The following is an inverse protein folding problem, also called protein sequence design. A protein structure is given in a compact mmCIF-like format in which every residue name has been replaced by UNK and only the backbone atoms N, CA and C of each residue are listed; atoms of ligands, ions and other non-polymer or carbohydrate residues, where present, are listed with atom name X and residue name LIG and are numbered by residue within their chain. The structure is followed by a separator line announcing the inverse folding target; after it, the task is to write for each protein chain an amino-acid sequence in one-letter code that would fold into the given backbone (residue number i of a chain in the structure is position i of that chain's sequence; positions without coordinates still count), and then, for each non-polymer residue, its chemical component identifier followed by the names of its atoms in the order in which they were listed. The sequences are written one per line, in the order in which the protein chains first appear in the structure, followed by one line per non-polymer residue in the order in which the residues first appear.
data_IF_046971057574
#
_entry.id   IF_046971057574
#
_cell.length_a   1.000
_cell.length_b   1.000
_cell.length_c   1.000
_cell.angle_alpha   90.00
_cell.angle_beta   90.00
_cell.angle_gamma   90.00
#
_symmetry.space_group_name_H-M   'P 1'
#
loop_
_entity.id
_entity.type
_entity.pdbx_description
1 polymer ?
#
# COMPACT_ATOMS: atom_id res chain seq x y z
N UNK A 1 -18.92 -14.05 1.38
CA UNK A 1 -18.33 -13.71 2.69
C UNK A 1 -19.71 -14.13 3.60
N UNK A 2 -19.54 -15.55 4.23
CA UNK A 2 -20.36 -15.90 5.10
C UNK A 2 -20.04 -14.85 6.34
N UNK A 3 -20.86 -14.28 7.25
CA UNK A 3 -21.27 -13.56 8.14
C UNK A 3 -20.90 -14.32 9.93
N UNK A 4 -20.17 -15.29 9.68
CA UNK A 4 -20.08 -16.26 10.51
C UNK A 4 -18.53 -17.03 10.99
N UNK A 5 -17.66 -16.70 9.94
CA UNK A 5 -16.35 -16.84 10.36
C UNK A 5 -15.76 -16.15 10.88
N UNK A 6 -14.73 -17.03 12.43
CA UNK A 6 -14.20 -16.03 13.03
C UNK A 6 -12.96 -14.80 12.31
N UNK A 7 -12.74 -13.40 12.72
CA UNK A 7 -12.15 -13.02 11.98
C UNK A 7 -10.93 -12.63 13.05
N UNK A 8 -10.54 -13.58 14.21
CA UNK A 8 -9.36 -13.71 14.89
C UNK A 8 -8.01 -14.27 13.78
N UNK A 9 -6.99 -13.80 14.41
CA UNK A 9 -5.46 -14.01 13.90
C UNK A 9 -5.43 -15.26 13.34
N UNK A 10 -5.86 -16.57 14.55
CA UNK A 10 -5.36 -18.15 14.29
C UNK A 10 -6.25 -17.84 13.25
N UNK A 11 -8.13 -17.94 12.71
CA UNK A 11 -8.63 -18.25 11.94
C UNK A 11 -8.15 -17.89 10.23
N UNK A 12 -8.10 -16.38 10.54
CA UNK A 12 -7.22 -15.72 9.20
C UNK A 12 -6.16 -17.01 8.73
N UNK A 13 -5.04 -16.82 9.55
CA UNK A 13 -4.05 -17.25 9.47
C UNK A 13 -4.12 -19.01 8.64
N UNK A 14 -5.09 -19.95 9.32
CA UNK A 14 -5.10 -20.74 9.23
C UNK A 14 -5.66 -21.03 7.80
N UNK A 15 -6.88 -20.01 7.26
CA UNK A 15 -7.16 -20.26 6.00
C UNK A 15 -6.26 -19.67 4.56
N UNK A 16 -5.21 -18.51 5.45
CA UNK A 16 -4.32 -18.08 4.69
C UNK A 16 -3.29 -19.44 4.18
N UNK A 17 -2.75 -20.14 4.97
CA UNK A 17 -2.45 -21.30 5.43
C UNK A 17 -2.59 -22.47 3.86
N UNK A 18 -3.97 -23.02 4.24
CA UNK A 18 -4.93 -23.63 3.26
C UNK A 18 -4.33 -22.95 2.11
N UNK A 19 -4.69 -21.77 2.10
CA UNK A 19 -4.58 -21.40 -0.03
C UNK A 19 -3.10 -21.41 -0.50
N UNK A 20 -2.13 -21.71 0.75
CA UNK A 20 -0.31 -21.92 0.20
C UNK A 20 -0.53 -23.33 -0.33
N UNK A 21 -1.32 -24.38 1.11
CA UNK A 21 -0.74 -25.58 0.55
C UNK A 21 -1.58 -26.10 -0.37
N UNK A 22 -2.63 -25.39 -0.70
CA UNK A 22 -4.24 -25.82 -1.36
C UNK A 22 -3.34 -25.15 -3.25
N UNK A 23 -3.32 -24.44 -2.96
CA UNK A 23 -3.25 -23.47 -4.07
C UNK A 23 -2.29 -23.15 -4.90
N UNK A 24 -1.12 -23.59 -3.82
CA UNK A 24 0.08 -22.49 -4.08
C UNK A 24 0.34 -21.49 -4.24
N UNK A 25 -0.64 -20.84 -3.11
CA UNK A 25 -0.66 -18.91 -3.24
C UNK A 25 0.98 -18.40 -2.61
N UNK A 26 1.71 -17.75 -3.22
CA UNK A 26 2.66 -16.89 -3.26
C UNK A 26 3.05 -15.55 -2.31
N UNK A 27 1.63 -15.21 -2.52
CA UNK A 27 1.11 -13.40 -2.03
C UNK A 27 0.01 -13.65 -1.42
N UNK A 28 0.02 -13.47 -0.09
CA UNK A 28 -0.64 -13.05 1.26
C UNK A 28 -0.81 -11.40 1.16
N UNK A 29 -2.45 -11.27 1.32
CA UNK A 29 -2.78 -9.75 1.41
C UNK A 29 -3.80 -9.84 2.27
N UNK A 30 -3.52 -9.54 3.62
CA UNK A 30 -4.47 -8.94 4.40
C UNK A 30 -4.69 -7.49 4.73
N UNK A 31 -6.02 -7.19 4.24
CA UNK A 31 -6.36 -5.90 4.29
C UNK A 31 -8.01 -5.88 5.27
N UNK A 32 -7.52 -5.11 6.68
CA UNK A 32 -6.34 -4.73 6.95
C UNK A 32 -6.36 -4.77 8.89
N UNK A 33 -4.86 -5.01 9.07
CA UNK A 33 -4.71 -5.31 10.22
C UNK A 33 -6.17 -4.63 11.63
N UNK A 34 -6.64 -3.50 11.31
CA UNK A 34 -7.65 -3.40 12.38
C UNK A 34 -9.23 -4.50 12.12
N UNK A 35 -9.13 -4.82 10.84
CA UNK A 35 -10.24 -5.93 11.15
C UNK A 35 -9.64 -7.12 12.15
N UNK A 36 -9.02 -7.25 12.03
CA UNK A 36 -7.95 -8.31 12.41
C UNK A 36 -8.01 -8.63 13.76
N UNK A 37 -9.11 -9.49 14.84
CA UNK A 37 -9.39 -9.55 16.25
C UNK A 37 -8.04 -10.10 16.88
N UNK A 38 -6.86 -9.35 17.32
CA UNK A 38 -6.06 -9.99 18.20
C UNK A 38 -5.96 -10.64 19.27
N UNK A 39 -7.74 -10.85 19.62
CA UNK A 39 -7.78 -11.43 21.66
C UNK A 39 -7.13 -10.79 22.33
N UNK A 40 -7.00 -9.42 22.41
CA UNK A 40 -6.32 -8.51 23.45
C UNK A 40 -6.93 -7.17 24.10
N UNK A 41 -6.41 -7.40 25.13
CA UNK A 41 -6.96 -5.09 25.73
C UNK A 41 -6.50 -3.97 25.12
N UNK A 42 -7.06 -3.10 25.64
CA UNK A 42 -6.29 -2.05 24.72
C UNK A 42 -5.29 -1.85 25.31
N UNK A 43 -4.83 -1.54 26.34
CA UNK A 43 -3.52 -1.86 27.62
C UNK A 43 -2.73 -2.36 26.74
N UNK A 44 -3.28 -3.96 26.01
CA UNK A 44 -1.86 -5.19 25.41
C UNK A 44 -1.94 -4.88 23.86
N UNK A 45 -2.74 -4.10 23.13
CA UNK A 45 -2.95 -3.95 21.65
C UNK A 45 -1.42 -3.99 21.25
N UNK A 46 -0.31 -2.51 21.99
CA UNK A 46 1.00 -2.86 20.90
C UNK A 46 1.61 -3.80 20.94
N UNK A 47 1.46 -4.79 21.79
CA UNK A 47 2.59 -6.22 22.30
C UNK A 47 2.10 -7.02 21.25
N UNK A 48 0.54 -7.04 21.47
CA UNK A 48 -0.18 -8.41 20.19
C UNK A 48 0.04 -7.99 18.92
N UNK A 49 -0.03 -6.63 18.53
CA UNK A 49 0.57 -6.07 17.16
C UNK A 49 2.05 -6.81 16.65
N UNK A 50 2.88 -5.77 17.77
CA UNK A 50 3.97 -6.94 17.82
C UNK A 50 4.47 -8.36 17.50
N UNK A 51 3.53 -9.32 18.54
CA UNK A 51 3.76 -10.32 18.34
C UNK A 51 3.07 -10.94 16.84
N UNK A 52 1.71 -10.33 16.14
CA UNK A 52 1.12 -10.99 15.16
C UNK A 52 2.36 -10.29 14.30
N UNK A 53 3.34 -9.52 13.98
CA UNK A 53 4.00 -9.24 13.05
C UNK A 53 4.82 -9.98 12.85
N UNK A 54 5.62 -10.51 14.47
CA UNK A 54 6.47 -11.35 14.17
C UNK A 54 5.93 -13.01 13.64
N UNK A 55 4.47 -13.46 13.90
CA UNK A 55 4.56 -14.43 13.50
C UNK A 55 4.29 -14.82 11.90
N UNK A 56 3.52 -12.92 11.16
CA UNK A 56 3.32 -12.74 9.41
C UNK A 56 4.78 -13.18 8.93
N UNK A 57 6.05 -12.76 9.66
CA UNK A 57 7.35 -12.95 9.64
C UNK A 57 7.90 -14.56 9.17
N UNK A 58 7.41 -15.00 10.79
CA UNK A 58 7.57 -16.57 10.47
C UNK A 58 7.07 -17.54 9.72
N UNK A 59 5.62 -17.04 9.71
CA UNK A 59 4.72 -17.45 8.36
C UNK A 59 5.21 -17.35 7.18
N UNK A 60 5.77 -16.50 6.19
CA UNK A 60 6.07 -15.52 5.53
C UNK A 60 7.53 -16.87 4.97
N UNK A 61 8.50 -16.78 5.86
CA UNK A 61 9.95 -17.51 5.93
C UNK A 61 9.42 -19.00 5.97
N UNK A 62 8.59 -19.74 6.53
CA UNK A 62 8.00 -21.28 6.68
C UNK A 62 7.43 -21.44 5.39
N UNK A 63 6.43 -20.86 4.97
CA UNK A 63 5.80 -21.08 3.85
C UNK A 63 6.36 -20.54 2.45
N UNK A 64 7.66 -20.09 2.43
CA UNK A 64 8.17 -18.82 1.39
C UNK A 64 7.29 -18.57 0.72
N UNK A 65 6.70 -17.61 1.21
CA UNK A 65 5.83 -16.32 0.71
C UNK A 65 5.81 -15.15 1.10
N UNK A 66 5.39 -13.99 0.18
CA UNK A 66 5.21 -12.71 0.49
C UNK A 66 3.87 -12.60 1.26
N UNK A 67 3.93 -11.52 2.46
CA UNK A 67 2.93 -11.17 2.84
C UNK A 67 3.01 -9.82 2.95
N UNK A 68 1.87 -9.02 2.70
CA UNK A 68 1.44 -7.70 2.57
C UNK A 68 0.54 -7.75 3.71
N UNK A 69 0.89 -6.79 4.46
CA UNK A 69 -0.31 -6.16 5.36
C UNK A 69 -0.43 -5.26 5.27
N UNK A 70 -1.59 -4.41 5.27
CA UNK A 70 -2.41 -2.91 4.82
C UNK A 70 -2.65 -2.66 6.19
N UNK A 71 -2.21 -1.53 6.33
CA UNK A 71 -2.65 -0.59 7.98
C UNK A 71 -2.45 1.22 7.29
N UNK A 72 -3.85 1.56 8.10
CA UNK A 72 -4.28 2.85 8.32
C UNK A 72 -3.74 3.60 9.10
N UNK A 73 -3.33 5.04 8.92
CA UNK A 73 -2.62 5.79 9.31
C UNK A 73 -3.68 6.65 10.68
N UNK A 74 -3.10 6.65 11.82
CA UNK A 74 -3.90 7.34 12.25
C UNK A 74 -4.54 9.23 11.72
N UNK A 75 -5.91 9.12 12.18
CA UNK A 75 -5.90 10.68 11.44
C UNK A 75 -4.81 11.87 11.95
N UNK A 76 -4.03 12.32 12.00
CA UNK A 76 -3.63 13.79 11.43
C UNK A 76 -4.64 14.52 11.50
N UNK A 77 -4.16 15.79 12.45
CA UNK A 77 -4.91 16.97 12.41
C UNK A 77 -4.71 17.58 10.65
N UNK A 78 -4.00 17.50 10.63
CA UNK A 78 -3.16 17.97 9.18
C UNK A 78 -3.24 17.07 7.89
N UNK A 79 -4.43 16.76 7.49
CA UNK A 79 -4.63 16.54 6.02
C UNK A 79 -3.75 15.81 4.92
N UNK A 80 -2.95 17.26 5.42
CA UNK A 80 -1.70 17.28 3.99
C UNK A 80 -0.19 17.32 4.10
N UNK A 81 -0.25 16.73 5.11
CA UNK A 81 1.48 16.11 5.78
C UNK A 81 2.08 14.58 5.38
N UNK A 82 3.00 14.34 4.49
CA UNK A 82 3.22 13.39 4.33
C UNK A 82 2.78 12.51 5.68
N UNK A 83 2.88 11.28 5.02
CA UNK A 83 3.15 10.24 5.80
C UNK A 83 4.21 9.85 6.68
N UNK A 84 4.00 10.29 7.73
CA UNK A 84 5.48 9.89 8.29
C UNK A 84 5.61 8.17 9.33
N UNK A 85 6.35 7.98 9.30
CA UNK A 85 6.98 6.19 10.05
C UNK A 85 5.64 6.42 10.95
N UNK A 86 5.63 6.87 11.93
CA UNK A 86 4.76 7.36 13.26
C UNK A 86 3.01 7.69 13.13
N UNK A 87 2.83 8.12 11.68
CA UNK A 87 1.34 7.88 11.64
C UNK A 87 0.39 6.66 11.56
N UNK A 88 1.47 5.55 11.24
CA UNK A 88 0.73 4.04 11.13
C UNK A 88 -0.41 3.78 12.59
N UNK A 89 -1.45 3.60 12.46
CA UNK A 89 -2.34 3.33 13.73
C UNK A 89 -1.57 1.76 14.44
N UNK A 90 -1.31 2.10 15.06
CA UNK A 90 -0.79 1.07 16.15
C UNK A 90 1.13 0.79 16.75
N UNK A 91 1.41 0.18 16.56
CA UNK A 91 2.92 0.98 17.68
C UNK A 91 4.01 0.64 16.49
N UNK A 92 4.45 1.68 16.91
CA UNK A 92 6.20 1.74 15.92
C UNK A 92 6.14 0.69 15.30
N UNK A 93 6.33 -0.14 16.47
CA UNK A 93 6.95 -1.44 16.34
C UNK A 93 6.72 -1.99 14.89
N UNK A 94 5.84 -2.20 14.69
CA UNK A 94 4.90 -2.75 12.90
C UNK A 94 5.87 -2.13 11.96
N UNK A 95 6.47 -0.73 11.55
CA UNK A 95 7.28 -0.57 10.73
C UNK A 95 8.42 -1.09 10.68
N UNK A 96 8.88 -0.83 12.25
CA UNK A 96 10.72 -1.24 12.81
C UNK A 96 10.54 -2.99 12.53
N UNK A 97 9.80 -3.68 12.57
CA UNK A 97 9.86 -5.28 12.46
C UNK A 97 9.28 -5.63 10.94
N UNK A 98 8.63 -4.77 10.04
CA UNK A 98 8.53 -4.69 8.76
C UNK A 98 9.63 -4.72 8.11
N UNK A 99 10.26 -5.39 7.17
CA UNK A 99 10.90 -5.64 5.80
C UNK A 99 11.32 -4.12 4.98
N UNK A 100 9.81 -4.62 4.41
CA UNK A 100 9.17 -2.65 3.70
C UNK A 100 8.63 -2.20 3.94
N UNK A 101 8.18 -1.22 4.18
CA UNK A 101 7.45 -0.36 4.66
C UNK A 101 7.17 0.77 3.40
N UNK A 102 5.91 0.74 2.99
CA UNK A 102 5.51 1.55 1.78
C UNK A 102 4.05 2.66 2.14
N UNK A 103 4.10 4.03 2.38
CA UNK A 103 3.03 4.69 2.74
C UNK A 103 2.34 5.19 0.87
N UNK A 104 1.30 5.25 0.88
CA UNK A 104 0.22 5.68 -0.29
C UNK A 104 -0.38 7.02 0.36
N UNK A 105 -0.38 8.22 -0.32
CA UNK A 105 -1.44 9.21 0.25
C UNK A 105 -1.81 10.08 -1.19
N UNK A 106 -2.89 10.67 -1.01
CA UNK A 106 -3.17 11.39 -2.32
C UNK A 106 -3.13 12.50 -1.97
N UNK A 107 -2.82 13.30 -3.46
CA UNK A 107 -2.66 14.74 -3.09
C UNK A 107 -3.78 15.59 -2.78
N UNK A 108 -3.43 16.27 -2.05
CA UNK A 108 -4.78 17.05 -1.99
C UNK A 108 -5.26 18.02 -2.34
N UNK A 109 -6.38 18.91 -2.80
CA UNK A 109 -6.96 20.25 -3.61
C UNK A 109 -6.05 21.30 -3.40
N UNK A 110 -5.39 22.01 -1.86
CA UNK A 110 -4.75 22.73 -1.81
C UNK A 110 -2.99 22.12 -2.42
N UNK A 111 -2.68 21.13 -2.21
CA UNK A 111 -1.46 20.88 -3.18
C UNK A 111 -1.34 20.68 -4.87
N UNK A 112 -2.61 20.91 -5.34
CA UNK A 112 -3.13 20.99 -6.58
C UNK A 112 -3.35 22.16 -7.02
N UNK A 113 -3.57 22.90 -6.11
CA UNK A 113 -3.58 24.46 -6.18
C UNK A 113 -1.99 25.36 -6.21
N UNK A 114 -1.28 25.21 -5.01
CA UNK A 114 -0.38 25.32 -5.19
C UNK A 114 0.91 25.24 -6.72
N UNK A 115 0.90 26.37 -7.36
CA UNK A 115 2.33 26.19 -8.31
C UNK A 115 3.67 26.17 -7.72
N UNK A 116 3.86 26.01 -6.39
CA UNK A 116 5.36 25.59 -6.20
C UNK A 116 5.10 24.15 -5.41
N UNK A 117 4.18 23.37 -5.31
CA UNK A 117 4.24 22.02 -4.99
C UNK A 117 4.53 21.37 -6.01
N UNK A 118 5.79 20.23 -5.47
CA UNK A 118 6.21 19.65 -6.82
C UNK A 118 5.47 18.19 -6.72
N UNK A 119 4.38 18.29 -6.31
CA UNK A 119 3.48 17.15 -6.26
C UNK A 119 1.82 17.69 -7.10
N UNK A 120 1.42 19.11 -7.35
CA UNK A 120 0.47 19.13 -7.94
C UNK A 120 -0.13 18.53 -9.16
N UNK A 121 0.63 17.83 -10.40
CA UNK A 121 0.50 17.52 -11.25
C UNK A 121 0.31 15.83 -11.05
N UNK A 122 0.12 14.78 -9.61
CA UNK A 122 0.35 13.75 -9.44
C UNK A 122 -1.34 13.45 -8.33
N UNK A 123 -1.87 12.37 -8.56
CA UNK A 123 -3.21 11.75 -7.88
C UNK A 123 -2.48 11.35 -6.75
N UNK A 124 -1.39 10.61 -6.64
CA UNK A 124 -1.01 10.06 -5.60
C UNK A 124 0.51 10.28 -5.19
N UNK A 125 1.18 10.18 -3.96
CA UNK A 125 2.48 10.02 -3.49
C UNK A 125 2.53 8.77 -3.17
N UNK A 126 3.89 8.11 -3.95
CA UNK A 126 3.77 6.64 -3.51
C UNK A 126 5.61 7.27 -2.27
N UNK A 127 5.66 6.68 -1.04
CA UNK A 127 6.86 6.85 -0.37
C UNK A 127 7.04 5.39 0.28
N UNK A 128 8.62 5.71 0.13
CA UNK A 128 9.14 4.22 0.53
C UNK A 128 9.96 4.98 1.60
N UNK A 129 9.01 4.69 2.82
CA UNK A 129 9.62 4.69 3.68
C UNK A 129 10.80 4.31 4.84
N UNK A 130 11.17 2.49 4.08
CA UNK A 130 11.48 2.01 4.66
C UNK A 130 11.88 0.57 4.15
N UNK A 131 13.41 0.27 3.26
CA UNK A 131 13.45 -0.83 2.71
C UNK A 131 15.22 -1.53 3.35
N UNK A 132 15.11 -2.85 4.06
CA UNK A 132 16.27 -3.23 4.43
C UNK A 132 16.58 -4.12 3.42
N UNK A 133 16.48 -4.57 2.35
CA UNK A 133 17.48 -5.28 1.38
C UNK A 133 18.16 -3.98 0.55
N UNK A 134 17.70 -3.16 0.20
CA UNK A 134 18.54 -1.70 -0.38
C UNK A 134 18.92 -0.96 0.35
N UNK A 135 18.89 -0.50 1.55
CA UNK A 135 19.06 0.32 2.35
C UNK A 135 18.81 1.84 2.16
N UNK A 136 17.35 1.31 1.39
CA UNK A 136 16.75 3.11 0.99
C UNK A 136 15.15 3.71 1.84
N UNK A 137 15.22 4.74 2.04
CA UNK A 137 14.49 5.41 2.92
C UNK A 137 13.94 6.78 2.13
N UNK A 138 12.72 7.21 2.62
CA UNK A 138 11.96 8.51 2.14
C UNK A 138 12.32 9.05 0.40
N UNK A 139 12.08 7.48 -0.24
CA UNK A 139 12.12 7.80 -1.67
C UNK A 139 10.90 7.92 -2.03
N UNK A 140 10.19 8.95 -2.45
CA UNK A 140 9.14 9.58 -2.96
C UNK A 140 8.98 9.18 -4.71
N UNK A 141 7.33 8.89 -4.91
CA UNK A 141 7.04 8.88 -6.72
C UNK A 141 5.86 9.37 -6.58
N UNK A 142 5.79 10.05 -7.53
CA UNK A 142 4.23 10.76 -7.98
C UNK A 142 3.82 9.81 -8.85
N UNK A 143 2.34 9.65 -8.86
CA UNK A 143 1.79 8.65 -9.40
C UNK A 143 0.39 9.42 -10.14
N UNK A 144 -0.03 8.90 -11.32
CA UNK A 144 -1.07 8.87 -12.14
C UNK A 144 -1.80 8.19 -11.72
N UNK A 145 -3.33 8.58 -11.73
CA UNK A 145 -4.69 7.32 -11.21
C UNK A 145 -5.39 7.57 -12.46
N UNK A 146 -5.73 6.29 -13.56
CA UNK A 146 -6.20 6.31 -14.24
C UNK A 146 -7.61 5.83 -13.93
N UNK A 147 -9.43 6.62 -13.54
CA UNK A 147 -9.86 5.92 -13.37
C UNK A 147 -10.79 4.41 -14.24
N UNK A 148 -10.08 4.57 -15.54
CA UNK A 148 -10.51 3.32 -16.48
C UNK A 148 -9.97 2.03 -16.20
N UNK A 149 -8.72 1.99 -15.73
CA UNK A 149 -8.05 0.98 -15.84
C UNK A 149 -7.60 0.88 -14.46
N UNK A 150 -8.12 1.51 -13.51
CA UNK A 150 -7.88 1.78 -11.92
C UNK A 150 -6.28 1.07 -11.67
N UNK A 151 -5.37 1.64 -12.59
CA UNK A 151 -4.10 2.04 -12.51
C UNK A 151 -3.30 2.81 -12.14
N UNK A 152 -2.01 2.86 -11.30
CA UNK A 152 -1.22 3.64 -11.40
C UNK A 152 -0.57 3.76 -12.03
N UNK A 153 0.44 5.03 -12.57
CA UNK A 153 1.56 4.94 -13.68
C UNK A 153 2.44 6.40 -12.94
N UNK A 154 3.77 5.58 -13.08
CA UNK A 154 4.74 6.85 -13.00
C UNK A 154 4.99 7.49 -14.48
N UNK A 155 4.93 6.94 -15.48
CA UNK A 155 5.24 7.90 -16.53
C UNK A 155 4.33 7.14 -17.63
N UNK A 156 3.99 7.85 -18.95
CA UNK A 156 3.47 7.50 -20.38
C UNK A 156 4.14 5.97 -20.93
N UNK A 157 4.89 5.84 -20.72
CA UNK A 157 6.10 4.47 -20.93
C UNK A 157 5.23 3.29 -20.60
N UNK A 158 5.13 3.30 -18.91
CA UNK A 158 4.40 2.71 -18.05
C UNK A 158 2.84 2.21 -18.37
N UNK A 159 2.33 3.48 -18.69
CA UNK A 159 1.01 3.36 -18.98
C UNK A 159 0.72 2.77 -20.48
N UNK A 160 1.23 2.79 -21.36
CA UNK A 160 1.09 1.91 -22.21
C UNK A 160 1.45 0.83 -22.59
N UNK A 161 2.17 0.23 -21.53
CA UNK A 161 2.07 -1.39 -21.45
C UNK A 161 1.08 -2.27 -20.98
N UNK A 162 1.26 -3.06 -22.40
CA UNK A 162 0.15 -4.14 -22.58
C UNK A 162 0.64 -5.63 -21.12
N UNK A 163 -0.41 -5.96 -20.76
CA UNK A 163 -0.39 -6.96 -19.68
C UNK A 163 -0.67 -8.18 -20.90
N UNK A 164 -0.18 -8.89 -20.28
CA UNK A 164 -1.08 -10.92 -20.92
C UNK A 164 -2.54 -10.98 -20.66
N UNK A 165 -2.69 -10.30 -19.73
CA UNK A 165 -4.53 -10.18 -19.42
C UNK A 165 -5.00 -9.29 -20.29
N UNK A 166 -4.72 -8.49 -21.00
CA UNK A 166 -5.21 -7.09 -21.78
C UNK A 166 -5.66 -7.15 -22.83
N UNK A 167 -6.95 -7.89 -23.66
CA UNK A 167 -7.79 -8.08 -24.47
C UNK A 167 -7.58 -6.76 -25.32
N UNK A 168 -7.87 -5.71 -24.46
CA UNK A 168 -7.82 -4.09 -25.27
C UNK A 168 -6.51 -3.72 -25.50
N UNK A 169 -6.06 -3.33 -26.57
CA UNK A 169 -5.51 -2.24 -27.40
C UNK A 169 -5.42 -1.25 -26.95
N UNK A 170 -4.46 -0.62 -26.11
CA UNK A 170 -4.91 0.64 -25.82
C UNK A 170 -4.30 1.49 -26.75
N UNK A 171 -4.72 2.09 -27.59
CA UNK A 171 -4.67 2.94 -28.45
C UNK A 171 -4.43 4.05 -27.90
N UNK A 172 -3.28 4.68 -28.80
CA UNK A 172 -2.48 6.02 -28.31
C UNK A 172 -3.04 7.41 -28.10
N UNK A 173 -4.31 7.21 -26.90
CA UNK A 173 -4.88 8.32 -26.49
C UNK A 173 -4.87 7.91 -24.88
N UNK A 174 -3.82 8.74 -24.24
CA UNK A 174 -4.28 8.90 -22.49
C UNK A 174 -5.26 8.67 -22.40
N UNK A 175 -5.91 8.37 -21.08
CA UNK A 175 -7.00 7.78 -20.59
C UNK A 175 -7.08 9.55 -20.60
N UNK A 176 -8.01 10.40 -21.01
CA UNK A 176 -7.99 12.06 -20.79
C UNK A 176 -8.45 12.41 -19.54
N UNK A 177 -7.25 12.75 -19.33
CA UNK A 177 -7.40 13.79 -18.24
C UNK A 177 -7.39 14.69 -18.65
N UNK A 178 -8.23 15.79 -18.39
CA UNK A 178 -8.30 17.54 -18.70
C UNK A 178 -7.54 17.97 -18.44
N UNK A 179 -6.32 18.00 -18.47
CA UNK A 179 -5.02 18.37 -17.37
C UNK A 179 -5.02 19.96 -18.42
N UNK A 180 -5.38 20.73 -18.71
CA UNK A 180 -4.95 21.74 -19.06
C UNK A 180 -3.99 21.90 -19.53
N UNK A 181 -3.43 22.32 -21.14
CA UNK A 181 -2.43 22.56 -21.53
C UNK A 181 -0.63 22.49 -21.12
N UNK A 182 -0.60 22.05 -19.62
CA UNK A 182 0.79 21.83 -19.22
C UNK A 182 0.94 20.29 -18.90
N UNK A 183 0.85 19.78 -20.01
CA UNK A 183 1.11 18.26 -20.10
C UNK A 183 1.97 18.16 -20.68
N UNK A 184 3.46 18.60 -20.24
CA UNK A 184 4.63 18.30 -20.36
C UNK A 184 4.94 17.36 -19.09
N UNK A 185 5.15 15.87 -19.17
CA UNK A 185 6.06 14.93 -18.17
C UNK A 185 7.01 15.82 -17.91
N UNK A 186 7.48 15.68 -16.67
CA UNK A 186 8.95 16.37 -16.36
C UNK A 186 9.76 15.50 -17.12
N UNK A 187 10.53 16.41 -18.02
CA UNK A 187 11.87 15.62 -18.55
C UNK A 187 12.60 14.99 -17.42
N UNK A 188 13.07 13.57 -18.01
CA UNK A 188 14.22 12.75 -17.47
C UNK A 188 14.90 13.69 -16.46
#
# INVERSE_FOLDING_TARGET
YKDEEPNDYESVMKSAEECVRKFGCKLIVLDNLMMIDLKCNESDKNTAQTNFINFLIKFAVKFNVAVVLIAHPRKTQDSNSDIEMYDIAGSSNIINLAMRSIGLRRVSKKEKEDTKCKWKNYDVVLTVMKDRMFGKSDVQIGLWYDLVSRRFYTDYVEYAKQFAWDDNVYTDKLPYVDRTEDNTFPDK
#
